data_IF_958640606175
#
_entry.id   IF_958640606175
#
_cell.length_a   1.000
_cell.length_b   1.000
_cell.length_c   1.000
_cell.angle_alpha   90.00
_cell.angle_beta   90.00
_cell.angle_gamma   90.00
#
_symmetry.space_group_name_H-M   'P 1'
#
loop_
_entity.id
_entity.type
_entity.pdbx_description
1 polymer ?
#
# COMPACT_ATOMS: atom_id res chain seq x y z
N UNK A 1 -12.80 -0.07 19.10
CA UNK A 1 -11.61 -0.17 18.32
C UNK A 1 -10.76 1.07 19.60
N UNK A 2 -9.45 0.30 19.78
CA UNK A 2 -8.92 1.22 20.92
C UNK A 2 -7.48 1.98 20.12
N UNK A 3 -7.50 3.29 20.60
CA UNK A 3 -6.57 4.11 19.97
C UNK A 3 -5.70 3.96 19.36
N UNK A 4 -4.98 2.58 19.82
CA UNK A 4 -3.50 1.90 19.45
C UNK A 4 -3.79 1.39 18.02
N UNK A 5 -5.22 1.01 17.57
CA UNK A 5 -5.24 0.26 16.62
C UNK A 5 -5.78 0.99 15.65
N UNK A 6 -6.28 2.53 15.84
CA UNK A 6 -6.84 3.25 14.96
C UNK A 6 -5.31 4.14 14.24
N UNK A 7 -4.05 4.15 15.05
CA UNK A 7 -3.06 4.53 14.96
C UNK A 7 -2.47 3.64 14.21
N UNK A 8 -2.53 2.08 13.93
CA UNK A 8 -1.69 1.36 13.34
C UNK A 8 -2.52 0.96 12.23
N UNK A 9 -3.39 1.33 11.94
CA UNK A 9 -4.04 1.37 10.78
C UNK A 9 -3.98 2.23 10.13
N UNK A 10 -3.94 3.76 10.12
CA UNK A 10 -3.23 5.10 10.05
C UNK A 10 -1.92 4.92 9.52
N UNK A 11 -0.82 4.47 10.38
CA UNK A 11 0.14 3.90 9.80
C UNK A 11 0.20 2.79 9.13
N UNK A 12 -0.32 1.50 8.74
CA UNK A 12 -0.43 0.77 7.80
C UNK A 12 -0.84 1.89 6.26
N UNK A 13 -1.70 2.38 6.24
CA UNK A 13 -2.74 3.35 4.84
C UNK A 13 -0.98 3.84 4.89
N UNK A 14 -0.35 4.32 5.35
CA UNK A 14 0.79 5.83 5.04
C UNK A 14 1.92 5.24 4.61
N UNK A 15 2.23 3.63 4.92
CA UNK A 15 2.89 2.38 4.85
C UNK A 15 2.64 2.72 3.13
N UNK A 16 1.62 1.73 2.71
CA UNK A 16 1.03 1.39 1.60
C UNK A 16 0.95 2.28 0.68
N UNK A 17 0.84 3.69 0.73
CA UNK A 17 0.94 4.89 0.04
C UNK A 17 2.18 5.28 -0.40
N UNK A 18 3.43 4.71 0.40
CA UNK A 18 4.40 4.97 -0.02
C UNK A 18 5.02 4.14 -0.25
N UNK A 19 4.77 2.90 -0.51
CA UNK A 19 5.01 1.34 -1.24
C UNK A 19 4.74 1.86 -2.60
N UNK A 20 3.61 2.16 -2.80
CA UNK A 20 2.56 2.26 -3.99
C UNK A 20 3.53 3.73 -4.91
N UNK A 21 3.63 4.52 -4.45
CA UNK A 21 4.03 5.92 -4.70
C UNK A 21 5.52 5.48 -5.62
N UNK A 22 6.22 4.81 -4.57
CA UNK A 22 8.07 4.23 -4.76
C UNK A 22 7.63 2.88 -5.73
N UNK A 23 6.60 2.39 -5.97
CA UNK A 23 6.56 1.44 -7.10
C UNK A 23 6.32 1.96 -8.26
N UNK A 24 5.11 2.63 -8.37
CA UNK A 24 4.91 3.41 -9.31
C UNK A 24 5.97 4.88 -10.07
N UNK A 25 6.68 4.79 -9.06
CA UNK A 25 8.21 5.70 -9.56
C UNK A 25 8.65 5.19 -10.28
N UNK A 26 9.27 3.85 -9.40
CA UNK A 26 10.24 2.88 -9.97
C UNK A 26 9.78 2.41 -11.61
N UNK A 27 8.73 1.78 -11.69
CA UNK A 27 8.03 1.34 -12.89
C UNK A 27 8.34 2.37 -14.00
N UNK A 28 8.04 3.88 -13.53
CA UNK A 28 8.19 4.94 -14.50
C UNK A 28 9.63 5.47 -14.72
N UNK A 29 10.06 5.10 -14.04
CA UNK A 29 11.62 5.07 -14.30
C UNK A 29 12.67 4.19 -14.90
N UNK A 30 11.96 2.90 -14.93
CA UNK A 30 11.98 1.56 -15.99
C UNK A 30 11.40 2.01 -16.95
N UNK A 31 10.85 2.87 -17.63
CA UNK A 31 10.25 3.26 -18.86
C UNK A 31 9.00 2.51 -19.13
N UNK A 32 8.22 2.37 -17.71
CA UNK A 32 6.78 1.75 -18.58
C UNK A 32 5.62 2.95 -18.46
N UNK A 33 5.02 2.59 -19.15
CA UNK A 33 3.98 4.14 -19.91
C UNK A 33 3.34 4.69 -18.43
N UNK A 34 2.62 5.95 -18.28
CA UNK A 34 2.05 6.46 -17.30
C UNK A 34 1.18 5.58 -16.69
N UNK A 35 0.09 4.54 -17.71
CA UNK A 35 -1.18 4.02 -17.02
C UNK A 35 0.12 2.59 -16.14
N UNK A 36 0.63 2.03 -17.22
CA UNK A 36 1.14 0.97 -16.76
C UNK A 36 2.04 1.53 -14.77
N UNK A 37 2.76 2.41 -14.81
CA UNK A 37 3.31 2.47 -13.53
C UNK A 37 1.71 3.23 -12.76
N UNK A 38 1.35 3.70 -12.65
CA UNK A 38 0.31 3.60 -11.63
C UNK A 38 -0.63 2.45 -11.35
N UNK A 39 -0.92 1.83 -12.15
CA UNK A 39 -1.83 -0.40 -12.14
C UNK A 39 -0.27 -0.56 -11.09
N UNK A 40 0.91 -0.69 -11.35
CA UNK A 40 2.03 -1.10 -11.14
C UNK A 40 1.71 -0.82 -9.54
N UNK A 41 1.97 1.01 -8.96
CA UNK A 41 1.75 1.19 -8.08
C UNK A 41 0.60 0.96 -7.00
N UNK A 42 -0.42 1.05 -8.04
CA UNK A 42 -2.19 0.82 -7.33
C UNK A 42 -2.51 -0.47 -6.60
N UNK A 43 -1.05 -1.32 -7.28
CA UNK A 43 -1.28 -2.98 -7.33
C UNK A 43 -0.66 -3.01 -6.42
N UNK A 44 0.78 -2.55 -5.69
CA UNK A 44 1.94 -2.69 -4.92
C UNK A 44 0.97 -1.97 -3.41
N UNK A 45 0.09 -0.94 -3.58
CA UNK A 45 -0.75 -0.55 -2.03
C UNK A 45 -1.90 -1.53 -1.92
N UNK A 46 -2.53 -1.68 -2.98
CA UNK A 46 -3.48 -3.03 -2.30
C UNK A 46 -3.11 -3.95 -1.77
N UNK A 47 -1.64 -4.55 -2.29
CA UNK A 47 -1.65 -5.66 -1.79
C UNK A 47 -1.30 -5.50 -0.28
N UNK A 48 -0.10 -4.61 -0.24
CA UNK A 48 0.15 -4.06 1.12
C UNK A 48 -0.71 -3.96 2.20
N UNK A 49 -1.85 -2.93 1.75
CA UNK A 49 -3.30 -2.80 2.07
C UNK A 49 -3.78 -4.28 2.72
N UNK A 50 -3.88 -5.08 1.76
CA UNK A 50 -5.07 -6.30 1.88
C UNK A 50 -3.87 -7.34 3.26
N UNK A 51 -2.85 -7.11 3.08
CA UNK A 51 -2.20 -8.18 4.05
C UNK A 51 -2.40 -7.20 4.97
N UNK A 52 -2.16 -6.36 5.63
CA UNK A 52 -2.93 -5.64 7.11
C UNK A 52 -4.27 -5.76 7.57
N UNK A 53 -5.17 -5.73 6.28
CA UNK A 53 -6.25 -6.09 6.88
C UNK A 53 -6.78 -7.24 6.87
N UNK A 54 -5.72 -8.45 6.32
CA UNK A 54 -5.77 -10.34 6.40
C UNK A 54 -4.85 -10.28 8.16
N UNK A 55 -4.11 -9.78 8.54
CA UNK A 55 -3.54 -9.82 9.33
C UNK A 55 -4.55 -9.10 10.58
N UNK A 56 -5.17 -7.70 10.78
CA UNK A 56 -6.34 -7.87 11.48
C UNK A 56 -7.19 -9.07 12.03
N UNK A 57 -7.84 -8.83 10.65
CA UNK A 57 -9.16 -10.23 10.53
C UNK A 57 -8.28 -11.76 11.61
N UNK A 58 -7.07 -11.49 10.98
CA UNK A 58 -6.71 -13.06 11.90
C UNK A 58 -6.55 -12.67 13.27
N UNK A 59 -5.95 -11.97 13.67
CA UNK A 59 -5.48 -11.61 14.83
C UNK A 59 -6.51 -10.85 15.92
N UNK A 60 -7.48 -10.53 15.54
CA UNK A 60 -8.34 -9.70 16.35
C UNK A 60 -10.15 -9.86 15.80
#
# INVERSE_FOLDING_TARGET
MTTVQVLSLLLAVSISLNIGVSAGLTARHAGAGAAHAVLTGAGAAATTLSIYFTAVAAYH
#
